data_IF_397228123938
#
_entry.id   IF_397228123938
#
_cell.length_a   1.000
_cell.length_b   1.000
_cell.length_c   1.000
_cell.angle_alpha   90.00
_cell.angle_beta   90.00
_cell.angle_gamma   90.00
#
_symmetry.space_group_name_H-M   'P 1'
#
loop_
_entity.id
_entity.type
_entity.pdbx_description
1 polymer ?
#
# COMPACT_ATOMS: atom_id res chain seq x y z
N UNK A 1 -0.54 -5.44 -2.55
CA UNK A 1 0.01 -6.63 -2.69
C UNK A 1 -0.44 -8.05 -3.34
N UNK A 2 -2.18 -8.07 -3.37
CA UNK A 2 -2.67 -9.28 -3.56
C UNK A 2 -2.71 -9.02 -4.99
N UNK A 3 -2.81 -8.14 -5.73
CA UNK A 3 -2.81 -7.60 -7.18
C UNK A 3 -1.71 -8.14 -8.05
N UNK A 4 -0.46 -7.60 -7.32
CA UNK A 4 1.26 -8.25 -7.28
C UNK A 4 1.15 -9.65 -7.01
N UNK A 5 0.79 -10.49 -6.46
CA UNK A 5 0.88 -11.75 -6.39
C UNK A 5 -0.26 -12.41 -7.54
N UNK A 6 -1.10 -11.81 -8.01
CA UNK A 6 -2.18 -12.41 -9.03
C UNK A 6 -1.89 -12.07 -10.45
N UNK A 7 -1.16 -11.09 -10.58
CA UNK A 7 0.21 -10.40 -11.69
C UNK A 7 1.47 -12.02 -12.10
N UNK A 8 1.81 -12.22 -10.79
CA UNK A 8 2.60 -13.06 -10.62
C UNK A 8 2.26 -14.59 -10.99
N UNK A 9 1.48 -14.79 -10.44
CA UNK A 9 0.47 -16.22 -11.01
C UNK A 9 0.03 -16.40 -12.29
N UNK A 10 -0.05 -14.99 -12.65
CA UNK A 10 -0.68 -14.94 -14.27
C UNK A 10 0.67 -15.35 -14.83
N UNK A 11 1.87 -14.64 -14.74
CA UNK A 11 3.11 -14.82 -15.32
C UNK A 11 3.49 -16.25 -15.61
N UNK A 12 3.60 -17.13 -14.18
CA UNK A 12 3.81 -18.20 -13.98
C UNK A 12 3.11 -18.94 -14.85
N UNK A 13 1.85 -18.90 -15.36
CA UNK A 13 1.23 -19.45 -16.11
C UNK A 13 1.17 -19.18 -17.80
N UNK A 14 1.79 -18.26 -17.84
CA UNK A 14 1.98 -17.96 -18.95
C UNK A 14 3.86 -17.64 -19.32
N UNK A 15 4.23 -18.99 -19.30
CA UNK A 15 6.08 -18.52 -19.38
C UNK A 15 6.61 -18.08 -20.48
N UNK A 16 5.95 -18.27 -21.51
CA UNK A 16 6.19 -17.34 -22.84
C UNK A 16 6.14 -16.06 -23.12
N UNK A 17 5.39 -15.52 -21.47
CA UNK A 17 5.32 -13.97 -21.16
C UNK A 17 6.52 -13.57 -20.50
N UNK A 18 7.75 -13.39 -21.55
CA UNK A 18 8.85 -12.69 -20.62
C UNK A 18 9.55 -11.15 -21.21
N UNK A 19 9.88 -10.97 -19.64
CA UNK A 19 10.83 -9.27 -19.92
C UNK A 19 11.07 -9.09 -18.60
N UNK A 20 11.10 -7.59 -18.70
CA UNK A 20 10.97 -6.60 -17.50
C UNK A 20 10.05 -5.55 -17.60
N UNK A 21 9.16 -5.90 -16.77
CA UNK A 21 7.71 -4.99 -16.51
C UNK A 21 7.58 -4.42 -15.48
N UNK A 22 7.14 -3.09 -15.71
CA UNK A 22 6.44 -2.09 -14.36
C UNK A 22 5.55 -2.84 -13.92
N UNK A 23 5.33 -2.80 -12.65
CA UNK A 23 4.29 -2.82 -11.86
C UNK A 23 3.49 -1.76 -10.76
N UNK A 24 2.36 -1.80 -11.16
CA UNK A 24 1.62 -0.84 -10.32
C UNK A 24 0.03 -0.42 -10.79
N UNK A 25 -0.75 0.38 -9.96
CA UNK A 25 -1.78 1.05 -10.55
C UNK A 25 -2.02 1.39 -11.83
N UNK A 26 -0.84 2.24 -12.32
CA UNK A 26 -0.83 3.04 -13.53
C UNK A 26 -1.34 4.46 -12.98
N UNK A 27 -1.45 4.67 -11.71
CA UNK A 27 -1.92 5.81 -11.58
C UNK A 27 -1.63 6.72 -10.08
N UNK A 28 -0.51 7.21 -10.24
CA UNK A 28 -0.10 8.33 -9.04
C UNK A 28 -1.33 8.93 -8.22
N UNK A 29 -0.84 8.48 -6.76
CA UNK A 29 -1.61 8.78 -5.92
C UNK A 29 -0.39 9.66 -4.75
N UNK A 30 -1.94 10.57 -4.02
CA UNK A 30 -0.46 11.74 -2.84
C UNK A 30 -1.04 10.92 -1.85
N UNK A 31 0.27 11.81 -0.91
CA UNK A 31 0.23 10.63 0.37
C UNK A 31 -0.65 11.22 1.39
N UNK A 32 -1.26 12.38 0.95
CA UNK A 32 -2.41 12.86 1.56
C UNK A 32 -3.79 12.23 0.95
N UNK A 33 -3.96 11.85 -0.30
CA UNK A 33 -4.87 10.60 -0.08
C UNK A 33 -4.48 9.37 0.35
N UNK A 34 -3.81 8.70 0.71
CA UNK A 34 -3.61 7.61 1.50
C UNK A 34 -3.78 7.88 2.95
N UNK A 35 -3.25 8.62 3.56
CA UNK A 35 -3.84 9.20 4.88
C UNK A 35 -5.19 9.45 4.98
N UNK A 36 -5.87 9.91 4.09
CA UNK A 36 -7.07 10.18 4.19
C UNK A 36 -8.07 8.79 3.75
N UNK A 37 -7.52 7.96 2.73
CA UNK A 37 -7.93 6.31 2.98
C UNK A 37 -8.21 5.80 3.97
N UNK A 38 -7.08 6.06 4.86
CA UNK A 38 -6.43 5.19 5.65
C UNK A 38 -7.48 5.68 7.40
N UNK A 39 -7.72 7.54 7.22
CA UNK A 39 -8.89 7.66 8.29
C UNK A 39 -10.09 7.03 7.60
N UNK A 40 -10.41 7.00 6.87
CA UNK A 40 -11.59 6.49 6.41
C UNK A 40 -11.91 5.04 6.49
N UNK A 41 -11.17 4.13 5.95
CA UNK A 41 -10.92 2.69 6.61
C UNK A 41 -11.26 2.39 7.88
N UNK A 42 -10.60 3.34 9.07
CA UNK A 42 -10.75 3.64 10.59
C UNK A 42 -11.89 3.92 10.68
N UNK A 43 -12.61 4.61 10.53
CA UNK A 43 -14.06 5.78 10.76
C UNK A 43 -13.53 6.63 11.69
N UNK A 44 -12.97 7.12 11.20
CA UNK A 44 -12.67 8.55 12.12
C UNK A 44 -12.15 9.34 11.35
N UNK A 45 -12.49 10.87 12.33
CA UNK A 45 -12.26 11.92 11.29
C UNK A 45 -10.88 12.29 10.78
N UNK A 46 -10.14 12.79 10.00
CA UNK A 46 -8.98 13.16 9.45
C UNK A 46 -8.49 14.37 10.62
N UNK A 47 -7.11 13.67 11.10
CA UNK A 47 -6.25 15.13 11.84
C UNK A 47 -4.70 14.77 11.68
N UNK A 48 -4.40 15.31 10.06
CA UNK A 48 -3.42 15.41 9.61
C UNK A 48 -2.31 16.84 9.95
N UNK A 49 -1.00 16.09 10.12
CA UNK A 49 -0.18 17.39 10.77
C UNK A 49 1.18 17.20 9.53
N UNK A 50 1.52 18.11 8.90
CA UNK A 50 2.80 18.20 7.90
C UNK A 50 3.91 18.83 8.53
N UNK A 51 5.05 17.81 8.70
CA UNK A 51 6.62 18.46 9.11
C UNK A 51 7.50 18.46 8.19
N UNK A 52 8.54 18.71 8.07
CA UNK A 52 9.09 19.43 7.34
C UNK A 52 9.87 18.47 7.03
N UNK A 53 10.59 18.56 5.37
CA UNK A 53 10.88 17.36 5.09
C UNK A 53 12.36 16.62 6.06
N UNK A 54 12.92 15.61 6.12
CA UNK A 54 14.06 15.42 6.98
C UNK A 54 15.00 15.67 5.98
N UNK A 55 16.21 16.16 6.51
CA UNK A 55 17.47 16.93 5.59
C UNK A 55 18.30 15.45 5.17
N UNK A 56 18.36 13.94 5.57
CA UNK A 56 18.83 13.29 5.33
C UNK A 56 18.06 12.48 3.94
N UNK A 57 16.71 12.70 3.71
CA UNK A 57 16.01 12.32 2.83
C UNK A 57 16.51 13.43 1.35
N UNK A 58 16.83 14.32 1.83
CA UNK A 58 16.82 15.15 0.89
C UNK A 58 18.10 14.61 -0.35
N UNK A 59 17.41 15.27 -1.90
CA UNK A 59 18.35 14.02 -3.02
C UNK A 59 18.16 12.66 -3.36
N UNK A 60 17.55 12.15 -1.90
CA UNK A 60 16.87 10.47 -2.17
C UNK A 60 15.51 10.01 -2.57
N UNK A 61 14.46 11.04 -1.82
CA UNK A 61 13.56 10.92 -2.18
C UNK A 61 12.72 10.89 -3.41
N UNK A 62 11.77 10.15 -3.54
CA UNK A 62 11.38 10.06 -4.88
C UNK A 62 9.99 10.64 -4.89
N UNK A 63 9.84 11.85 -5.10
CA UNK A 63 8.47 12.76 -5.29
C UNK A 63 7.64 12.24 -5.75
N UNK A 64 7.67 11.82 -6.85
CA UNK A 64 6.33 10.97 -7.70
C UNK A 64 7.06 10.06 -8.71
N UNK A 65 6.18 9.11 -8.65
CA UNK A 65 5.88 7.58 -9.05
C UNK A 65 4.51 7.28 -10.03
N UNK A 66 4.66 7.09 -11.18
CA UNK A 66 3.61 6.24 -11.85
C UNK A 66 4.05 5.16 -12.51
N UNK A 67 3.37 4.28 -12.48
CA UNK A 67 3.69 2.78 -13.10
C UNK A 67 3.58 3.17 -14.52
N UNK A 68 4.55 2.95 -15.72
CA UNK A 68 3.79 2.60 -16.92
C UNK A 68 3.47 1.27 -16.94
N UNK A 69 2.02 1.44 -17.37
CA UNK A 69 1.58 -0.49 -17.71
C UNK A 69 1.23 -0.97 -18.68
N UNK A 70 1.79 -0.24 -19.80
CA UNK A 70 1.89 -0.61 -21.29
C UNK A 70 2.29 -1.79 -21.33
N UNK A 71 3.19 -2.22 -21.54
CA UNK A 71 3.99 -3.51 -21.50
C UNK A 71 3.18 -4.47 -21.29
N UNK A 72 3.03 -4.40 -19.69
CA UNK A 72 2.09 -5.55 -19.48
C UNK A 72 0.66 -5.67 -19.81
N UNK A 73 -0.09 -4.99 -20.39
CA UNK A 73 -1.01 -4.73 -20.76
C UNK A 73 -1.16 -5.29 -22.23
N UNK A 74 0.22 -5.15 -22.82
CA UNK A 74 0.12 -5.61 -24.50
C UNK A 74 0.75 -7.58 -24.49
N UNK A 75 1.15 -7.43 -23.50
CA UNK A 75 1.34 -9.05 -22.97
C UNK A 75 0.52 -10.14 -22.48
N UNK A 76 -1.06 -8.97 -22.16
CA UNK A 76 -2.33 -9.54 -22.33
C UNK A 76 -2.95 -9.97 -20.43
N UNK A 77 -1.44 -9.23 -19.95
CA UNK A 77 -2.33 -9.79 -18.27
C UNK A 77 -3.67 -9.39 -18.06
N UNK A 78 -4.17 -10.20 -17.31
CA UNK A 78 -6.14 -9.57 -17.41
C UNK A 78 -6.32 -8.91 -15.84
N UNK A 79 -5.29 -8.97 -14.86
CA UNK A 79 -5.55 -8.41 -13.50
C UNK A 79 -5.96 -7.24 -13.60
N UNK A 80 -7.07 -6.52 -12.56
CA UNK A 80 -7.20 -5.17 -13.07
C UNK A 80 -6.66 -5.06 -10.89
N UNK A 81 -6.53 -3.97 -11.15
CA UNK A 81 -5.82 -3.05 -9.64
C UNK A 81 -6.68 -2.61 -9.04
N UNK A 82 -6.50 -3.15 -7.78
CA UNK A 82 -7.92 -2.12 -6.96
C UNK A 82 -7.11 -1.44 -6.87
N UNK A 83 -8.37 0.10 -6.66
CA UNK A 83 -8.12 1.93 -6.11
C UNK A 83 -7.61 1.65 -4.67
N UNK A 84 -7.05 2.52 -4.12
CA UNK A 84 -6.39 2.96 -3.29
C UNK A 84 -7.35 2.76 -2.11
N UNK A 85 -8.09 3.23 -2.33
CA UNK A 85 -9.05 3.53 -1.35
C UNK A 85 -10.13 1.97 -0.85
N UNK A 86 -10.10 1.34 -1.49
CA UNK A 86 -10.11 -0.46 -1.60
C UNK A 86 -9.48 -1.36 -0.96
N UNK A 87 -7.75 -1.01 -1.29
CA UNK A 87 -6.81 -1.63 -0.92
C UNK A 87 -6.32 -0.82 0.61
N UNK A 88 -6.63 0.60 0.78
CA UNK A 88 -6.36 0.89 2.48
C UNK A 88 -7.25 -0.08 2.71
N UNK A 89 -8.61 0.18 2.63
CA UNK A 89 -10.15 -0.65 3.84
C UNK A 89 -9.76 -2.22 3.79
N UNK A 90 -9.08 -2.65 2.84
CA UNK A 90 -9.01 -4.13 2.95
C UNK A 90 -7.86 -4.16 3.76
N UNK A 91 -6.61 -3.47 3.87
CA UNK A 91 -5.82 -3.82 5.01
C UNK A 91 -6.46 -3.20 5.85
N UNK A 92 -6.33 -2.13 6.18
CA UNK A 92 -6.50 -1.64 7.77
C UNK A 92 -7.61 -2.35 8.42
N UNK A 93 -8.84 -2.99 7.41
CA UNK A 93 -10.02 -3.77 8.33
C UNK A 93 -9.58 -5.16 8.38
N UNK A 94 -9.07 -5.48 7.82
CA UNK A 94 -8.99 -7.18 7.91
C UNK A 94 -7.35 -7.58 8.00
N UNK A 95 -6.74 -6.63 8.70
CA UNK A 95 -5.42 -7.15 8.44
C UNK A 95 -5.13 -6.36 9.89
N UNK A 96 -4.77 -4.85 9.77
CA UNK A 96 -4.11 -3.92 11.07
C UNK A 96 -5.39 -4.08 12.14
N UNK A 97 -6.24 -4.06 11.93
CA UNK A 97 -7.65 -3.99 12.94
C UNK A 97 -7.52 -5.36 13.76
N UNK A 98 -7.18 -6.32 13.22
CA UNK A 98 -7.15 -8.20 13.97
C UNK A 98 -6.44 -7.99 14.41
N UNK A 99 -6.48 -8.74 15.66
CA UNK A 99 -5.62 -9.85 15.80
C UNK A 99 -4.88 -10.69 15.34
N UNK A 100 -3.46 -10.23 14.96
CA UNK A 100 -2.67 -11.07 14.18
C UNK A 100 -1.96 -12.35 14.79
N UNK A 101 -2.18 -13.36 15.17
CA UNK A 101 -1.66 -14.69 15.90
C UNK A 101 -0.26 -14.51 15.36
N UNK A 102 0.49 -14.01 14.30
CA UNK A 102 1.86 -13.99 14.44
C UNK A 102 2.79 -12.18 14.89
N UNK A 103 1.78 -11.32 15.62
CA UNK A 103 2.05 -10.22 16.66
C UNK A 103 1.68 -10.42 17.37
N UNK A 104 2.39 -11.36 18.58
CA UNK A 104 2.02 -11.00 20.14
C UNK A 104 1.78 -9.58 20.41
N UNK A 105 0.83 -9.26 20.94
CA UNK A 105 1.01 -8.29 21.91
C UNK A 105 2.26 -7.91 22.67
N UNK A 106 3.10 -7.03 22.62
CA UNK A 106 3.81 -6.64 23.80
C UNK A 106 3.19 -5.68 24.37
N UNK A 107 2.70 -6.16 24.97
CA UNK A 107 1.74 -5.41 26.25
C UNK A 107 2.89 -4.29 27.62
N UNK A 108 2.83 -3.26 26.35
CA UNK A 108 3.75 -2.13 27.69
C UNK A 108 2.46 -2.00 28.70
N UNK A 109 2.37 -2.35 29.46
CA UNK A 109 1.59 -2.02 30.45
C UNK A 109 2.53 -0.97 31.25
N UNK A 110 2.53 0.03 30.77
CA UNK A 110 2.75 1.95 31.60
C UNK A 110 1.28 1.72 32.87
N UNK A 111 1.84 1.37 33.66
CA UNK A 111 1.23 1.59 35.07
C UNK A 111 1.24 2.78 35.60
N UNK A 112 -0.58 3.20 35.37
CA UNK A 112 -0.91 4.17 36.20
C UNK A 112 -0.77 3.88 37.51
N UNK A 113 0.52 4.62 37.67
CA UNK A 113 0.79 4.72 39.27
C UNK A 113 0.18 6.12 39.66
N UNK A 114 -0.78 5.74 40.52
CA UNK A 114 -1.39 7.42 41.32
C UNK A 114 -0.09 7.03 42.69
N UNK A 115 0.20 8.31 42.51
CA UNK A 115 0.75 9.51 43.70
C UNK A 115 0.62 10.64 43.64
#
# INVERSE_FOLDING_TARGET
>A
VKDCCSVMMWLLENPDVNGLFNLGTGHARTFKDLVSATFAAMNIQPNTQYIPMPDALQGKYQYFTEADMSKISEAGCPVEFQTLEQSVADYVQLHLSRESPYLQASHGEAEMKAK
#
